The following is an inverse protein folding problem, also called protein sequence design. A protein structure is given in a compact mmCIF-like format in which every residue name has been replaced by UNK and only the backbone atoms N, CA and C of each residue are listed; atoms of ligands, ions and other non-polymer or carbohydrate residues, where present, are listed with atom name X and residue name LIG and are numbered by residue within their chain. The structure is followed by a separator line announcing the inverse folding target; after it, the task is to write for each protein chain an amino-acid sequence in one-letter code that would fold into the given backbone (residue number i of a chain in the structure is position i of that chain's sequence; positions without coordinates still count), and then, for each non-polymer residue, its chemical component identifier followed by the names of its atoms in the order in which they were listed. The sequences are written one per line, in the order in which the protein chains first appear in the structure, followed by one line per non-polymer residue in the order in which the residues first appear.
data_IF_223618535132
#
_entry.id   IF_223618535132
#
_cell.length_a   1.000
_cell.length_b   1.000
_cell.length_c   1.000
_cell.angle_alpha   90.00
_cell.angle_beta   90.00
_cell.angle_gamma   90.00
#
_symmetry.space_group_name_H-M   'P 1'
#
loop_
_entity.id
_entity.type
_entity.pdbx_description
1 polymer ?
#
# COMPACT_ATOMS: atom_id res chain seq x y z
N UNK A 1 -0.16 1.75 -8.63
CA UNK A 1 -0.72 2.72 -9.26
C UNK A 1 -2.21 2.91 -8.41
N UNK A 2 -2.71 2.68 -8.26
CA UNK A 2 -4.12 2.48 -7.35
C UNK A 2 -3.73 3.29 -5.71
N UNK A 3 -3.05 2.45 -5.08
CA UNK A 3 -2.55 3.04 -4.11
C UNK A 3 -1.88 4.44 -3.89
N UNK A 4 -1.02 4.32 -4.59
CA UNK A 4 -0.17 5.95 -4.58
C UNK A 4 -0.78 7.12 -5.23
N UNK A 5 -1.71 6.87 -5.94
CA UNK A 5 -2.98 7.59 -5.94
C UNK A 5 -3.78 8.04 -4.75
N UNK A 6 -4.06 6.87 -4.29
CA UNK A 6 -5.43 7.26 -3.12
C UNK A 6 -4.55 7.91 -1.94
N UNK A 7 -2.95 7.25 -1.12
CA UNK A 7 -2.44 8.23 -0.57
C UNK A 7 -1.86 9.20 -0.70
N UNK A 8 -1.93 9.98 -1.98
CA UNK A 8 -1.91 10.97 -2.46
C UNK A 8 -3.34 12.28 -2.10
N UNK A 9 -4.29 11.75 -1.40
CA UNK A 9 -5.80 12.34 -1.93
C UNK A 9 -6.54 12.11 -3.03
N UNK A 10 -5.49 11.58 -4.00
CA UNK A 10 -6.37 11.44 -4.97
C UNK A 10 -7.88 10.56 -5.59
N UNK A 11 -8.47 10.58 -6.82
CA UNK A 11 -8.96 9.13 -7.15
C UNK A 11 -8.60 8.74 -8.38
N UNK A 12 -8.73 7.57 -8.71
CA UNK A 12 -7.92 6.85 -9.98
C UNK A 12 -9.19 6.34 -10.83
N UNK A 13 -9.51 7.37 -11.52
CA UNK A 13 -9.84 7.11 -12.55
C UNK A 13 -9.71 6.09 -13.77
N UNK A 14 -10.02 4.70 -14.05
CA UNK A 14 -9.48 3.27 -14.92
C UNK A 14 -10.36 3.66 -16.19
N UNK A 15 -9.55 3.77 -17.17
CA UNK A 15 -9.84 3.48 -18.78
C UNK A 15 -9.47 2.48 -19.68
N UNK A 16 -10.65 1.96 -19.77
CA UNK A 16 -10.35 1.03 -20.77
C UNK A 16 -11.27 0.91 -22.19
N UNK A 17 -10.23 1.30 -23.22
CA UNK A 17 -10.69 1.46 -24.41
C UNK A 17 -10.89 0.07 -25.32
N UNK A 18 -13.20 0.15 -25.67
CA UNK A 18 -13.14 -0.56 -26.30
C UNK A 18 -13.01 -0.87 -28.36
N UNK A 19 -12.64 -1.73 -28.34
CA UNK A 19 -12.59 -1.96 -30.11
C UNK A 19 -13.65 -1.42 -30.39
N UNK A 20 -14.41 -2.06 -32.11
CA UNK A 20 -15.39 -1.30 -32.86
C UNK A 20 -16.54 -2.38 -32.20
N UNK A 21 -16.33 -3.29 -31.78
CA UNK A 21 -17.19 -4.72 -31.47
C UNK A 21 -17.98 -3.99 -30.14
N UNK A 22 -17.59 -3.21 -29.20
CA UNK A 22 -18.27 -2.70 -27.87
C UNK A 22 -17.52 -3.49 -26.88
N UNK A 23 -16.43 -4.46 -26.84
CA UNK A 23 -16.50 -5.49 -25.88
C UNK A 23 -14.77 -5.62 -25.47
N UNK A 24 -14.65 -5.42 -24.60
CA UNK A 24 -13.31 -5.37 -23.62
C UNK A 24 -12.60 -6.73 -24.40
N UNK A 25 -11.36 -6.34 -24.52
CA UNK A 25 -10.11 -7.49 -25.24
C UNK A 25 -9.68 -8.73 -23.86
N UNK A 26 -9.65 -9.87 -24.41
CA UNK A 26 -9.06 -10.51 -23.19
C UNK A 26 -8.11 -10.29 -22.16
N UNK A 27 -6.95 -9.24 -22.41
CA UNK A 27 -5.98 -8.34 -21.49
C UNK A 27 -6.46 -7.63 -20.83
N UNK A 28 -7.54 -6.43 -21.36
CA UNK A 28 -8.11 -5.70 -20.01
C UNK A 28 -8.85 -6.54 -19.28
N UNK A 29 -9.77 -7.73 -19.85
CA UNK A 29 -10.68 -8.91 -19.10
C UNK A 29 -9.45 -9.08 -18.05
N UNK A 30 -8.43 -9.99 -18.21
CA UNK A 30 -7.29 -10.04 -17.34
C UNK A 30 -6.57 -9.21 -16.31
N UNK A 31 -6.34 -7.92 -16.83
CA UNK A 31 -6.28 -6.50 -15.90
C UNK A 31 -7.51 -6.65 -14.95
N UNK A 32 -8.75 -6.00 -15.40
CA UNK A 32 -9.62 -6.15 -14.56
C UNK A 32 -9.93 -7.19 -13.40
N UNK A 33 -10.01 -8.32 -13.86
CA UNK A 33 -9.90 -9.25 -12.80
C UNK A 33 -8.90 -9.43 -12.25
N UNK A 34 -7.64 -9.21 -12.22
CA UNK A 34 -6.51 -8.84 -11.11
C UNK A 34 -6.49 -7.85 -10.56
N UNK A 35 -7.17 -7.15 -10.73
CA UNK A 35 -7.56 -5.39 -9.48
C UNK A 35 -8.84 -6.39 -8.85
N UNK A 36 -9.91 -6.45 -9.34
CA UNK A 36 -10.89 -7.23 -8.80
C UNK A 36 -10.43 -8.17 -7.31
N UNK A 37 -9.84 -8.57 -7.92
CA UNK A 37 -9.01 -10.04 -7.24
C UNK A 37 -8.77 -9.42 -5.72
N UNK A 38 -7.43 -8.46 -6.30
CA UNK A 38 -6.87 -7.65 -4.91
C UNK A 38 -7.59 -6.55 -4.32
N UNK A 39 -8.84 -5.97 -4.91
CA UNK A 39 -9.76 -5.26 -4.16
C UNK A 39 -10.43 -6.33 -3.53
N UNK A 40 -11.02 -7.10 -3.85
CA UNK A 40 -11.94 -8.16 -2.60
C UNK A 40 -11.28 -8.38 -1.41
N UNK A 41 -9.67 -8.28 -1.19
CA UNK A 41 -9.46 -8.41 0.04
C UNK A 41 -8.36 -6.98 0.99
N UNK A 42 -8.31 -6.00 0.02
CA UNK A 42 -8.01 -4.68 0.30
C UNK A 42 -8.40 -3.06 0.58
N UNK A 43 -9.99 -3.66 0.04
CA UNK A 43 -10.90 -2.52 -0.31
C UNK A 43 -11.17 -2.25 1.13
N UNK A 44 -11.03 -2.31 2.04
CA UNK A 44 -11.20 -1.28 3.53
C UNK A 44 -10.44 -0.71 3.75
N UNK A 45 -8.67 -0.57 3.22
CA UNK A 45 -7.47 0.18 2.92
C UNK A 45 -7.78 1.18 2.01
N UNK A 46 -8.82 1.24 0.97
CA UNK A 46 -8.97 1.94 0.52
C UNK A 46 -9.84 3.05 -0.03
N UNK A 47 -10.99 2.63 0.45
CA UNK A 47 -12.47 2.60 0.10
C UNK A 47 -13.12 3.41 1.61
N UNK A 48 -13.25 5.00 1.71
CA UNK A 48 -13.46 5.70 2.54
C UNK A 48 -12.09 6.23 3.66
N UNK A 49 -11.11 6.03 2.86
CA UNK A 49 -10.30 6.23 3.73
C UNK A 49 -9.56 7.38 3.78
N UNK A 50 -8.64 7.88 4.38
CA UNK A 50 -7.63 9.67 4.39
C UNK A 50 -6.29 9.28 3.87
N UNK A 51 -5.56 10.40 3.37
CA UNK A 51 -3.91 10.08 3.43
C UNK A 51 -3.69 10.53 5.24
N UNK A 52 -2.64 9.75 5.32
CA UNK A 52 -1.66 9.59 6.67
C UNK A 52 -1.16 10.81 6.72
N UNK A 53 -0.39 11.54 7.31
CA UNK A 53 0.56 12.86 7.69
C UNK A 53 1.80 12.66 6.63
N UNK A 54 2.13 11.45 6.36
CA UNK A 54 2.83 11.31 5.19
C UNK A 54 2.10 10.28 4.17
N UNK A 55 2.47 10.49 3.06
CA UNK A 55 1.60 9.56 1.99
C UNK A 55 2.93 8.61 1.93
N UNK A 56 3.70 8.01 2.17
CA UNK A 56 4.34 7.40 1.66
C UNK A 56 6.16 7.86 1.86
N UNK A 57 6.82 6.76 2.14
CA UNK A 57 8.39 6.71 1.99
C UNK A 57 8.68 5.05 0.78
N UNK A 58 9.94 5.69 0.57
CA UNK A 58 11.22 4.98 -0.20
C UNK A 58 11.76 5.72 -1.04
N UNK A 59 12.37 4.70 -2.24
CA UNK A 59 12.87 5.29 -3.52
C UNK A 59 12.15 6.10 -4.21
N UNK A 60 11.28 5.44 -4.37
CA UNK A 60 9.73 6.22 -5.35
C UNK A 60 9.65 7.74 -5.21
N UNK A 61 9.61 8.10 -3.43
CA UNK A 61 9.09 9.01 -2.99
C UNK A 61 10.32 10.44 -3.29
N UNK A 62 11.20 10.11 -3.45
CA UNK A 62 12.42 11.00 -3.94
C UNK A 62 12.76 11.46 -5.15
N UNK A 63 11.81 11.15 -6.29
CA UNK A 63 11.90 11.64 -7.53
C UNK A 63 11.41 13.08 -7.81
N UNK A 64 12.04 13.90 -8.30
CA UNK A 64 11.74 15.77 -7.84
C UNK A 64 11.01 15.73 -9.30
N UNK A 65 10.28 16.72 -9.24
CA UNK A 65 9.20 17.29 -9.99
C UNK A 65 9.18 17.37 -11.54
N UNK A 66 10.39 17.22 -12.18
CA UNK A 66 10.64 17.72 -13.41
C UNK A 66 10.54 16.58 -14.66
N UNK A 67 10.19 15.29 -14.14
CA UNK A 67 9.29 13.87 -14.86
C UNK A 67 8.62 13.40 -14.38
N UNK A 68 7.61 14.02 -13.56
CA UNK A 68 6.53 13.58 -12.73
C UNK A 68 5.11 14.11 -13.48
N UNK A 69 5.24 14.38 -15.00
CA UNK A 69 4.09 14.77 -15.77
C UNK A 69 3.45 13.12 -16.41
N UNK A 70 3.06 12.75 -16.46
CA UNK A 70 1.88 12.05 -16.99
C UNK A 70 2.66 10.89 -17.80
N UNK A 71 4.05 10.24 -17.33
CA UNK A 71 4.15 9.19 -18.58
C UNK A 71 4.11 8.18 -17.29
N UNK A 72 3.10 7.23 -17.56
CA UNK A 72 3.08 6.09 -16.59
C UNK A 72 4.92 5.03 -17.13
N UNK A 73 4.78 5.23 -18.47
CA UNK A 73 5.91 4.58 -18.95
C UNK A 73 7.46 4.54 -18.30
N UNK A 74 7.32 5.90 -17.58
CA UNK A 74 9.11 5.95 -17.61
C UNK A 74 8.60 6.38 -15.18
N UNK A 75 7.52 5.62 -14.75
CA UNK A 75 7.71 5.57 -13.45
C UNK A 75 8.71 4.25 -13.30
N UNK A 76 9.88 4.44 -12.40
CA UNK A 76 10.71 3.27 -11.64
C UNK A 76 9.66 2.71 -10.55
N UNK A 77 10.23 1.11 -10.83
CA UNK A 77 9.43 0.32 -10.37
C UNK A 77 9.54 0.09 -8.84
N UNK A 78 8.32 0.07 -8.44
CA UNK A 78 8.02 0.16 -6.86
C UNK A 78 8.84 -1.23 -6.16
N UNK A 79 9.38 -0.87 -5.55
CA UNK A 79 10.15 -1.86 -4.39
C UNK A 79 9.79 -2.07 -3.36
N UNK A 80 10.31 -3.07 -2.68
CA UNK A 80 9.79 -3.43 -1.05
C UNK A 80 10.04 -2.41 -0.12
N UNK A 81 10.90 -1.50 -0.59
CA UNK A 81 11.18 -0.31 0.60
C UNK A 81 10.02 1.11 0.16
N UNK A 82 8.98 0.69 -1.15
CA UNK A 82 8.23 1.73 -1.27
C UNK A 82 7.16 1.35 -0.22
N UNK A 83 6.75 1.84 0.14
CA UNK A 83 5.79 2.18 1.45
C UNK A 83 4.65 3.30 1.30
N UNK A 84 3.07 2.80 1.00
CA UNK A 84 1.92 3.89 1.30
C UNK A 84 1.42 4.07 2.31
N UNK A 85 0.66 5.16 2.80
CA UNK A 85 -0.25 5.04 3.80
C UNK A 85 -1.79 5.76 3.83
N UNK A 86 -2.64 4.76 4.42
CA UNK A 86 -3.95 5.55 4.34
C UNK A 86 -4.29 5.01 5.96
N UNK A 87 -5.11 5.87 6.41
CA UNK A 87 -6.11 6.15 7.15
C UNK A 87 -7.30 5.86 7.27
N UNK A 88 -8.14 5.24 8.25
CA UNK A 88 -9.54 5.03 8.78
C UNK A 88 -9.90 4.96 10.24
N UNK A 89 -10.22 5.92 10.58
CA UNK A 89 -10.59 6.43 12.11
C UNK A 89 -8.99 6.12 12.93
N UNK A 90 -8.98 5.25 13.50
CA UNK A 90 -7.49 5.69 14.17
C UNK A 90 -6.70 4.38 13.95
N UNK A 91 -7.50 3.63 13.12
CA UNK A 91 -6.42 2.26 11.99
C UNK A 91 -5.54 3.18 11.34
N UNK A 92 -4.36 2.34 10.68
CA UNK A 92 -3.41 3.13 9.49
C UNK A 92 -3.35 1.84 9.13
N UNK A 93 -3.21 1.90 7.72
CA UNK A 93 -2.65 1.01 6.59
C UNK A 93 -1.62 1.20 6.30
N UNK A 94 -0.30 0.31 6.09
CA UNK A 94 0.75 0.47 5.16
C UNK A 94 0.70 -0.44 3.88
N UNK A 95 1.35 -0.42 2.69
CA UNK A 95 1.12 -1.11 1.69
C UNK A 95 2.45 -0.67 1.17
N UNK A 96 3.20 -2.09 1.49
CA UNK A 96 4.15 -2.55 0.74
C UNK A 96 4.09 -2.59 -0.78
N UNK A 97 5.17 -1.56 -1.19
CA UNK A 97 4.49 -1.51 -2.74
C UNK A 97 5.46 -2.71 -3.91
N UNK A 98 6.07 -3.50 -3.14
CA UNK A 98 6.98 -4.29 -3.50
C UNK A 98 7.15 -5.91 -3.07
N UNK A 99 7.90 -6.76 -3.31
CA UNK A 99 7.84 -8.25 -2.80
C UNK A 99 9.09 -7.92 -1.45
N UNK A 100 9.19 -7.78 -0.57
CA UNK A 100 10.12 -8.07 0.62
C UNK A 100 10.35 -9.50 0.60
N UNK A 101 11.71 -9.55 0.96
CA UNK A 101 12.72 -11.04 1.54
C UNK A 101 12.70 -11.35 2.57
N UNK A 102 11.06 -11.80 3.19
CA UNK A 102 11.00 -12.40 4.40
C UNK A 102 10.76 -11.29 5.73
N UNK A 103 10.81 -10.11 5.74
CA UNK A 103 10.38 -8.99 6.54
C UNK A 103 10.37 -7.89 5.20
N UNK A 104 9.12 -7.00 6.54
CA UNK A 104 8.61 -6.15 5.91
C UNK A 104 9.36 -4.84 7.00
N UNK A 105 10.16 -3.89 6.84
CA UNK A 105 9.93 -2.73 7.30
C UNK A 105 9.73 -0.91 7.27
N UNK A 106 8.55 -0.75 8.00
CA UNK A 106 7.74 0.08 8.01
C UNK A 106 8.44 1.31 9.02
N UNK A 107 9.42 2.04 8.15
CA UNK A 107 10.23 2.67 9.06
C UNK A 107 9.65 4.29 10.19
N UNK A 108 8.81 4.84 9.34
CA UNK A 108 7.86 5.85 9.84
C UNK A 108 7.30 5.52 10.88
N UNK A 109 7.11 4.34 11.53
CA UNK A 109 6.65 3.70 12.66
C UNK A 109 7.36 3.28 14.10
N UNK A 110 8.99 3.63 13.74
CA UNK A 110 9.81 4.10 14.63
C UNK A 110 9.38 4.58 16.51
N UNK A 111 9.45 3.91 17.34
CA UNK A 111 9.01 4.37 18.67
C UNK A 111 9.60 5.68 18.82
N UNK A 112 10.86 6.12 18.38
CA UNK A 112 11.71 7.69 18.63
C UNK A 112 10.99 8.37 17.29
N UNK A 113 10.23 8.21 16.42
CA UNK A 113 9.64 8.67 15.63
C UNK A 113 8.93 9.62 15.89
N UNK A 114 9.20 10.90 14.67
CA UNK A 114 8.34 11.99 14.75
C UNK A 114 6.72 11.61 13.98
N UNK A 115 6.38 10.85 13.80
CA UNK A 115 5.45 10.31 12.86
C UNK A 115 4.18 10.06 13.68
N UNK A 116 4.39 8.96 14.61
CA UNK A 116 3.16 8.60 15.58
C UNK A 116 3.67 8.71 16.50
N UNK A 117 2.67 9.05 17.54
CA UNK A 117 2.81 8.54 19.06
C UNK A 117 2.38 7.31 19.84
N UNK A 118 2.36 6.79 20.74
CA UNK A 118 2.19 5.55 21.51
C UNK A 118 2.66 4.58 20.62
N UNK A 119 1.91 3.35 20.86
CA UNK A 119 2.42 1.84 20.76
C UNK A 119 1.99 1.25 19.81
N UNK A 120 2.25 0.52 18.90
CA UNK A 120 1.43 -0.75 17.52
C UNK A 120 0.65 -1.68 19.17
N UNK A 121 -0.42 -2.23 18.60
CA UNK A 121 -0.59 -2.88 19.58
C UNK A 121 -1.31 -4.68 18.46
N UNK A 122 -1.45 -3.93 17.41
CA UNK A 122 -1.91 -5.39 16.65
C UNK A 122 -1.65 -4.94 15.11
N UNK A 123 -0.76 -5.61 14.59
CA UNK A 123 -0.97 -5.94 13.04
C UNK A 123 -0.94 -7.44 12.17
N UNK A 124 -1.97 -6.69 11.37
CA UNK A 124 -2.88 -7.61 10.39
C UNK A 124 -2.68 -7.85 9.22
N UNK A 125 -1.92 -8.57 8.63
CA UNK A 125 -2.34 -8.79 6.47
C UNK A 125 -3.19 -9.08 6.01
N UNK A 126 -3.89 -8.01 5.30
CA UNK A 126 -5.27 -8.15 4.74
C UNK A 126 -5.16 -9.40 3.71
N UNK A 127 -6.06 -10.46 3.83
CA UNK A 127 -6.81 -11.51 3.29
C UNK A 127 -5.27 -12.72 3.78
N UNK A 128 -5.16 -12.49 4.92
CA UNK A 128 -4.67 -13.51 5.72
C UNK A 128 -4.83 -14.12 6.73
N UNK A 129 -5.38 -15.64 7.46
CA UNK A 129 -6.15 -15.68 8.34
C UNK A 129 -5.25 -16.20 9.25
N UNK A 130 -4.21 -15.29 10.07
CA UNK A 130 -3.08 -16.11 10.86
C UNK A 130 -2.26 -14.68 11.90
N UNK A 131 -1.98 -14.89 12.53
CA UNK A 131 -1.25 -14.34 13.43
C UNK A 131 0.13 -14.06 13.00
N UNK A 132 0.54 -12.51 12.74
CA UNK A 132 1.76 -12.31 12.25
C UNK A 132 2.51 -12.06 13.38
N UNK A 133 4.34 -12.01 13.27
CA UNK A 133 5.03 -12.06 13.86
C UNK A 133 5.34 -10.61 13.41
N UNK A 134 5.47 -9.79 14.49
CA UNK A 134 6.42 -8.29 14.39
C UNK A 134 6.62 -7.66 15.36
N UNK A 135 7.62 -6.90 15.46
CA UNK A 135 8.86 -5.96 16.36
C UNK A 135 8.48 -4.41 16.19
N UNK A 136 8.33 -3.39 17.01
CA UNK A 136 8.39 -2.08 16.75
C UNK A 136 9.65 -1.43 17.55
N UNK A 137 10.76 -1.40 17.24
CA UNK A 137 11.95 -0.44 17.82
C UNK A 137 11.98 0.96 16.86
N UNK A 138 13.52 1.66 17.35
CA UNK A 138 13.68 2.53 17.11
C UNK A 138 14.00 2.48 15.30
N UNK A 139 14.11 1.91 14.50
CA UNK A 139 14.23 1.50 13.25
C UNK A 139 12.67 1.53 12.41
N UNK A 140 12.22 1.03 13.28
CA UNK A 140 10.76 0.90 12.54
C UNK A 140 9.40 0.04 12.84
N UNK A 141 8.31 -0.25 12.63
CA UNK A 141 7.62 -1.58 12.61
C UNK A 141 8.39 -2.74 11.70
N UNK A 142 9.03 -3.24 12.20
CA UNK A 142 9.28 -4.68 11.35
C UNK A 142 8.08 -6.34 11.53
N UNK A 143 7.83 -6.41 10.33
CA UNK A 143 6.74 -7.91 10.54
C UNK A 143 7.53 -8.33 9.28
N UNK A 144 7.21 -9.66 9.93
CA UNK A 144 7.53 -11.45 9.54
C UNK A 144 6.83 -11.86 8.56
N UNK A 145 7.08 -11.62 6.84
CA UNK A 145 6.00 -12.32 6.27
C UNK A 145 5.68 -14.21 6.56
N UNK A 146 4.19 -13.91 6.45
CA UNK A 146 3.54 -15.42 6.21
C UNK A 146 4.09 -16.47 5.16
N UNK A 147 4.62 -17.80 5.25
CA UNK A 147 5.05 -18.35 3.98
C UNK A 147 3.79 -18.26 2.91
N UNK A 148 2.44 -18.65 3.11
CA UNK A 148 1.31 -18.57 2.81
C UNK A 148 0.74 -16.77 2.81
N UNK A 149 0.84 -16.50 0.97
CA UNK A 149 0.70 -14.83 0.75
C UNK A 149 -0.07 -14.73 0.26
N UNK A 150 -1.45 -13.32 0.98
CA UNK A 150 -2.18 -13.15 -0.30
C UNK A 150 -2.35 -12.73 -1.26
N UNK A 151 -2.03 -12.72 -2.55
CA UNK A 151 -2.08 -12.19 -3.59
C UNK A 151 -0.79 -11.79 -4.07
N UNK A 152 -0.44 -11.40 -5.36
CA UNK A 152 0.90 -11.21 -6.39
C UNK A 152 0.88 -9.66 -6.21
N UNK A 153 0.20 -8.92 -5.86
CA UNK A 153 0.47 -6.96 -5.58
C UNK A 153 0.86 -6.62 -4.26
N UNK A 154 0.91 -5.21 -4.13
CA UNK A 154 0.68 -4.54 -2.68
C UNK A 154 0.29 -4.91 -1.56
N UNK A 155 1.37 -5.25 -0.35
CA UNK A 155 0.65 -6.68 0.76
C UNK A 155 -0.02 -4.99 1.57
N UNK A 156 -0.79 -4.91 2.03
CA UNK A 156 -1.81 -4.09 2.73
C UNK A 156 -1.67 -4.50 4.50
N UNK A 157 -1.18 -3.85 4.97
CA UNK A 157 -1.27 -4.16 6.97
C UNK A 157 -1.99 -3.30 7.09
N UNK A 158 -2.56 -3.99 8.39
CA UNK A 158 -3.60 -2.93 8.92
C UNK A 158 -3.32 -2.91 10.35
N UNK A 159 -3.02 -1.72 10.46
CA UNK A 159 -2.22 -1.43 12.42
C UNK A 159 -2.60 -0.32 12.55
N UNK A 160 -3.45 -0.99 14.31
CA UNK A 160 -4.01 -0.46 15.41
C UNK A 160 -3.04 -0.20 16.57
N UNK A 161 -3.65 0.32 17.89
CA UNK A 161 -2.56 1.18 18.83
C UNK A 161 -2.33 2.35 18.65
N UNK A 162 -2.03 3.03 17.24
CA UNK A 162 -1.44 4.41 17.14
C UNK A 162 -1.94 5.52 17.77
N UNK A 163 -1.27 6.80 17.96
CA UNK A 163 -2.14 7.71 17.64
C UNK A 163 -1.62 8.41 16.96
N UNK A 164 -2.66 8.39 15.54
CA UNK A 164 -2.35 9.52 14.46
C UNK A 164 -2.32 10.77 13.61
N UNK A 165 -3.09 11.81 15.43
CA UNK A 165 -3.43 12.95 15.44
C UNK A 165 -1.62 13.94 15.37
#
# INVERSE_FOLDING_TARGET
MLVDVVSRNGNLLLNFPLPNNGMLDAEELKILAEITKWMATNDTAIYATRPWKIYGVGPSTQTTTADAKFNESKRKELTAEDVRFTTKGQTLYAFIMGRPQGQAVIAPLATNGKHVTGKVRNVELLGYQGKLQWTQDESGLKVQLPDEKPGSHAFAFKIDGLDLR
#
